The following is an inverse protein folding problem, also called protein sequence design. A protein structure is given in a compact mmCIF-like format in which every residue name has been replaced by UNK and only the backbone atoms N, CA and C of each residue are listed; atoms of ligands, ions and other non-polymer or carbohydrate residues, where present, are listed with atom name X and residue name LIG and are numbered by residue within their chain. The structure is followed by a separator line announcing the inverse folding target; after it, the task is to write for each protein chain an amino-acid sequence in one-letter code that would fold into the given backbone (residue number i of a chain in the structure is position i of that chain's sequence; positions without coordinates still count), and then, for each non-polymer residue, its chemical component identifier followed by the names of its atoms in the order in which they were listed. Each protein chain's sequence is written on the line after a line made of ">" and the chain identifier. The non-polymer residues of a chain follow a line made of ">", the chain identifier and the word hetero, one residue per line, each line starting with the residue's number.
data_IF_628073944811
#
_entry.id   IF_628073944811
#
_cell.length_a   1.000
_cell.length_b   1.000
_cell.length_c   1.000
_cell.angle_alpha   90.00
_cell.angle_beta   90.00
_cell.angle_gamma   90.00
#
_symmetry.space_group_name_H-M   'P 1'
#
loop_
_entity.id
_entity.type
_entity.pdbx_description
1 polymer ?
#
# COMPACT_ATOMS: atom_id res chain seq x y z
N UNK A 1 66.61 -59.54 16.19
CA UNK A 1 65.31 -60.43 15.58
C UNK A 1 64.25 -59.56 16.76
N UNK A 2 63.41 -59.58 15.56
CA UNK A 2 62.06 -58.80 15.50
C UNK A 2 61.59 -57.69 16.51
N UNK A 3 61.19 -56.92 15.41
CA UNK A 3 60.09 -55.69 15.68
C UNK A 3 58.70 -56.49 16.56
N UNK A 4 58.09 -55.59 17.09
CA UNK A 4 56.09 -55.72 17.25
C UNK A 4 55.65 -54.14 17.44
N UNK A 5 55.17 -54.06 16.87
CA UNK A 5 54.86 -52.70 16.56
C UNK A 5 53.69 -52.22 17.22
N UNK A 6 53.58 -51.20 18.52
CA UNK A 6 52.06 -50.18 18.98
C UNK A 6 52.26 -48.86 18.27
N UNK A 7 50.86 -49.36 17.12
CA UNK A 7 50.27 -48.07 17.01
C UNK A 7 49.29 -47.28 18.08
N UNK A 8 49.62 -45.99 18.16
CA UNK A 8 48.53 -44.95 19.20
C UNK A 8 47.17 -44.89 18.13
N UNK A 9 45.80 -45.27 19.29
CA UNK A 9 44.76 -44.49 18.39
C UNK A 9 44.41 -43.10 18.16
N UNK A 10 44.36 -42.65 16.97
CA UNK A 10 44.35 -41.43 16.90
C UNK A 10 42.58 -41.08 17.47
N UNK A 11 42.23 -40.26 18.46
CA UNK A 11 41.29 -39.80 18.43
C UNK A 11 40.90 -38.95 17.81
N UNK A 12 39.71 -39.38 16.85
CA UNK A 12 39.07 -38.24 15.55
C UNK A 12 37.88 -37.64 16.07
N UNK A 13 38.45 -36.28 16.87
CA UNK A 13 37.34 -35.44 17.29
C UNK A 13 36.56 -34.97 16.35
N UNK A 14 35.44 -35.68 16.61
CA UNK A 14 34.33 -35.10 15.91
C UNK A 14 33.26 -33.77 15.97
N UNK A 15 33.76 -33.23 15.14
CA UNK A 15 33.38 -31.51 15.54
C UNK A 15 32.19 -31.50 14.74
N UNK A 16 30.92 -31.45 15.37
CA UNK A 16 29.47 -31.73 14.90
C UNK A 16 29.55 -29.87 14.57
N UNK A 17 29.64 -29.78 12.93
CA UNK A 17 29.33 -28.41 12.62
C UNK A 17 27.72 -28.29 12.40
N UNK A 18 27.21 -27.87 13.66
CA UNK A 18 25.84 -27.16 13.70
C UNK A 18 25.90 -25.80 12.46
N UNK A 19 25.39 -26.61 11.48
CA UNK A 19 24.64 -25.67 10.59
C UNK A 19 23.64 -24.66 10.98
N UNK A 20 23.28 -23.72 12.17
CA UNK A 20 22.27 -23.25 12.31
C UNK A 20 22.26 -22.42 11.31
N UNK A 21 21.68 -22.60 10.29
CA UNK A 21 21.45 -21.39 9.17
C UNK A 21 20.28 -20.60 10.12
N UNK A 22 21.10 -19.26 10.02
CA UNK A 22 20.02 -18.29 10.50
C UNK A 22 19.02 -18.13 10.03
N UNK A 23 17.99 -18.73 10.00
CA UNK A 23 16.91 -17.95 10.02
C UNK A 23 16.81 -17.33 10.70
N UNK A 24 16.68 -15.59 9.89
CA UNK A 24 16.34 -14.56 10.79
C UNK A 24 15.03 -14.55 10.58
N UNK A 25 14.54 -15.08 12.25
CA UNK A 25 13.04 -14.83 12.81
C UNK A 25 12.41 -13.44 12.26
N UNK A 26 12.31 -13.52 10.71
CA UNK A 26 11.87 -12.14 10.26
C UNK A 26 10.45 -12.30 10.89
N UNK A 27 9.93 -10.95 11.59
CA UNK A 27 8.48 -10.74 12.20
C UNK A 27 7.23 -10.90 11.68
N UNK A 28 6.07 -10.83 11.45
CA UNK A 28 4.86 -10.99 10.57
C UNK A 28 4.87 -9.52 9.77
N UNK A 29 4.59 -9.96 8.81
CA UNK A 29 4.48 -8.46 7.95
C UNK A 29 3.65 -7.63 8.83
N UNK A 30 3.43 -5.86 8.44
CA UNK A 30 2.72 -5.22 8.89
C UNK A 30 1.81 -5.04 7.33
N UNK A 31 0.42 -5.44 7.41
CA UNK A 31 -0.49 -5.75 6.72
C UNK A 31 -1.31 -4.31 6.66
N UNK A 32 -1.29 -3.59 5.58
CA UNK A 32 -2.49 -2.03 5.54
C UNK A 32 -3.30 -2.38 4.24
N UNK A 33 -4.38 -1.61 4.28
CA UNK A 33 -5.21 -1.57 2.48
C UNK A 33 -5.46 0.06 2.40
N UNK A 34 -5.39 0.43 1.39
CA UNK A 34 -5.99 1.60 0.82
C UNK A 34 -6.82 1.79 1.12
N UNK A 35 -7.45 2.84 1.15
CA UNK A 35 -8.62 3.27 2.25
C UNK A 35 -9.48 4.24 1.78
N UNK A 36 -10.56 4.81 1.19
CA UNK A 36 -11.29 5.80 0.58
C UNK A 36 -12.19 6.35 1.18
N UNK A 37 -11.91 7.87 1.86
CA UNK A 37 -13.11 8.35 2.36
C UNK A 37 -14.06 9.29 1.91
N UNK A 38 -14.59 8.88 0.99
CA UNK A 38 -15.49 9.90 0.07
C UNK A 38 -16.75 9.23 -0.03
N UNK A 39 -16.99 8.11 0.21
CA UNK A 39 -18.47 8.55 -0.41
C UNK A 39 -19.50 9.35 0.86
N UNK A 40 -20.84 9.42 0.29
CA UNK A 40 -21.61 10.38 0.33
C UNK A 40 -23.11 10.56 0.53
N UNK A 41 -23.88 10.99 1.03
CA UNK A 41 -24.98 10.96 0.53
C UNK A 41 -25.64 11.67 -0.57
N UNK A 42 -26.82 11.11 -1.20
CA UNK A 42 -27.12 12.05 -2.01
C UNK A 42 -26.20 11.19 -3.64
N UNK A 43 -26.05 9.47 -3.65
CA UNK A 43 -25.29 9.52 -4.05
C UNK A 43 -23.74 9.82 -4.63
N UNK A 44 -22.99 10.47 -4.00
CA UNK A 44 -21.27 11.22 -4.12
C UNK A 44 -20.64 10.25 -3.72
N UNK A 45 -20.02 9.54 -4.90
CA UNK A 45 -18.82 8.24 -5.01
C UNK A 45 -19.91 6.99 -5.32
N UNK A 46 -21.29 7.18 -5.18
CA UNK A 46 -22.09 5.68 -5.57
C UNK A 46 -22.69 5.79 -6.87
N UNK A 47 -23.59 6.70 -6.92
CA UNK A 47 -24.19 6.96 -8.46
C UNK A 47 -23.06 7.11 -9.80
N UNK A 48 -23.58 7.21 -10.81
CA UNK A 48 -23.05 6.93 -11.81
C UNK A 48 -21.59 7.07 -12.47
N UNK A 49 -20.62 6.93 -12.92
CA UNK A 49 -20.90 5.55 -13.37
C UNK A 49 -20.97 4.07 -12.01
N UNK A 50 -20.77 4.08 -10.79
CA UNK A 50 -20.99 3.53 -9.89
C UNK A 50 -20.87 2.07 -9.59
N UNK A 51 -20.07 1.69 -9.00
CA UNK A 51 -19.77 0.09 -8.19
C UNK A 51 -20.60 -0.79 -8.93
N UNK A 52 -19.80 -2.13 -9.33
CA UNK A 52 -20.90 -3.39 -9.71
C UNK A 52 -21.08 -3.78 -8.83
N UNK A 53 -20.39 -4.00 -7.49
CA UNK A 53 -20.30 -4.83 -6.64
C UNK A 53 -21.06 -3.75 -5.05
N UNK A 54 -21.55 -4.66 -4.36
CA UNK A 54 -22.63 -4.20 -3.41
C UNK A 54 -22.55 -3.73 -2.09
N UNK A 55 -22.02 -3.11 -1.30
CA UNK A 55 -21.26 -3.16 -0.39
C UNK A 55 -22.42 -3.42 0.84
N UNK A 56 -22.48 -4.76 1.74
CA UNK A 56 -23.11 -5.30 2.41
C UNK A 56 -23.79 -4.37 3.69
N UNK A 57 -23.02 -3.51 3.84
CA UNK A 57 -22.95 -2.14 5.02
C UNK A 57 -24.35 -1.17 3.78
N UNK A 58 -24.81 -1.80 2.14
CA UNK A 58 -25.48 -0.20 1.79
C UNK A 58 -24.73 0.55 1.33
N UNK A 59 -24.95 1.34 0.05
CA UNK A 59 -24.50 2.86 -0.12
C UNK A 59 -24.57 3.71 1.31
N UNK A 60 -23.22 3.96 1.80
CA UNK A 60 -23.19 4.57 3.29
C UNK A 60 -22.50 5.61 3.18
N UNK A 61 -22.47 6.90 3.74
CA UNK A 61 -21.55 7.84 4.16
C UNK A 61 -20.31 7.13 5.01
N UNK A 62 -19.15 7.69 4.46
CA UNK A 62 -17.95 7.98 5.16
C UNK A 62 -18.02 8.66 6.68
N UNK A 63 -19.31 9.70 6.83
CA UNK A 63 -19.22 10.11 7.76
C UNK A 63 -20.25 9.78 8.76
N UNK A 64 -20.51 8.48 8.55
CA UNK A 64 -21.08 7.71 9.35
C UNK A 64 -20.67 6.59 10.31
N UNK A 65 -20.43 7.11 11.86
CA UNK A 65 -19.94 6.28 12.78
C UNK A 65 -19.77 5.01 13.01
N UNK A 66 -21.09 4.56 12.94
CA UNK A 66 -21.38 3.09 12.64
C UNK A 66 -20.42 2.22 11.61
N UNK A 67 -20.57 2.91 10.56
CA UNK A 67 -19.51 2.43 9.41
C UNK A 67 -18.40 2.51 9.67
N UNK A 68 -17.77 3.55 9.84
CA UNK A 68 -16.46 3.25 10.54
C UNK A 68 -16.44 2.78 11.44
N UNK A 69 -16.78 2.86 12.38
CA UNK A 69 -16.43 1.51 13.99
C UNK A 69 -16.42 0.22 12.85
N UNK A 70 -17.43 -0.09 12.17
CA UNK A 70 -17.83 -1.52 11.78
C UNK A 70 -16.20 -2.02 10.72
N UNK A 71 -15.81 -0.94 10.17
CA UNK A 71 -14.91 -1.01 9.18
C UNK A 71 -13.33 -1.01 9.94
N UNK A 72 -13.07 -0.79 11.32
CA UNK A 72 -12.19 -0.49 12.48
C UNK A 72 -12.51 -1.74 12.83
N UNK A 73 -13.69 -2.27 13.29
CA UNK A 73 -13.67 -3.63 13.46
C UNK A 73 -13.16 -5.03 12.31
N UNK A 74 -13.62 -4.56 11.26
CA UNK A 74 -13.21 -6.13 10.26
C UNK A 74 -11.68 -5.84 10.14
N UNK A 75 -10.90 -4.45 10.22
CA UNK A 75 -9.61 -3.96 10.27
C UNK A 75 -8.89 -4.81 11.15
N UNK A 76 -9.38 -4.69 12.83
CA UNK A 76 -9.04 -5.39 13.91
C UNK A 76 -9.13 -6.88 13.91
N UNK A 77 -10.33 -7.33 13.73
CA UNK A 77 -10.50 -8.78 13.61
C UNK A 77 -10.04 -9.94 12.35
N UNK A 78 -9.57 -8.93 11.52
CA UNK A 78 -8.80 -9.30 10.25
C UNK A 78 -7.07 -9.17 9.61
N UNK A 79 -6.56 -8.27 10.87
CA UNK A 79 -5.36 -8.31 10.97
C UNK A 79 -4.61 -7.14 10.15
N UNK A 80 -5.96 -6.45 9.48
CA UNK A 80 -5.32 -4.90 9.05
C UNK A 80 -5.06 -4.02 9.82
N UNK A 81 -3.27 -3.94 9.62
CA UNK A 81 -2.55 -2.97 10.81
C UNK A 81 -2.83 -1.97 11.25
N UNK A 82 -3.33 -1.20 9.49
CA UNK A 82 -3.20 0.22 8.90
C UNK A 82 -3.81 0.34 8.04
N UNK A 83 -4.73 1.43 7.92
CA UNK A 83 -5.77 2.02 6.58
C UNK A 83 -4.27 3.43 6.20
N UNK A 84 -4.38 2.84 4.54
CA UNK A 84 -3.63 4.36 4.31
C UNK A 84 -4.75 4.56 3.31
N UNK A 85 -4.98 5.86 4.04
CA UNK A 85 -6.08 6.84 3.57
C UNK A 85 -5.85 7.68 2.83
N UNK A 86 -6.68 8.13 1.44
CA UNK A 86 -7.18 8.76 0.41
C UNK A 86 -7.16 10.33 1.04
N UNK A 87 -6.37 11.14 0.83
CA UNK A 87 -6.21 12.68 1.10
C UNK A 87 -6.26 13.82 -0.16
N UNK A 88 -7.12 13.98 -0.23
CA UNK A 88 -7.28 15.59 -1.40
C UNK A 88 -7.62 16.82 -0.67
N UNK A 89 -6.34 17.38 -0.69
CA UNK A 89 -5.76 18.62 0.20
C UNK A 89 -6.87 19.94 -0.20
N UNK A 90 -6.89 20.42 -1.45
CA UNK A 90 -7.61 21.66 -2.23
C UNK A 90 -9.03 21.02 -1.79
N UNK A 91 -9.47 20.96 -0.18
CA UNK A 91 -11.63 21.51 -0.18
C UNK A 91 -12.11 20.39 -0.85
N UNK A 92 -11.70 19.22 -0.39
CA UNK A 92 -12.16 18.17 -0.57
C UNK A 92 -13.60 17.44 0.27
N UNK A 93 -14.73 16.72 0.02
CA UNK A 93 -15.26 16.07 0.89
C UNK A 93 -14.56 15.43 2.14
N UNK A 94 -13.44 15.34 2.43
CA UNK A 94 -12.12 14.85 2.44
C UNK A 94 -11.65 14.96 4.39
N UNK A 95 -11.69 16.27 4.44
CA UNK A 95 -11.41 16.57 5.77
C UNK A 95 -12.34 16.20 7.30
N UNK A 96 -13.21 16.41 7.06
CA UNK A 96 -14.42 15.70 8.13
C UNK A 96 -14.25 14.66 8.81
N UNK A 97 -14.26 13.90 7.34
CA UNK A 97 -14.21 12.33 6.87
C UNK A 97 -13.00 11.67 7.45
N UNK A 98 -11.88 12.06 7.49
CA UNK A 98 -10.47 12.09 7.67
C UNK A 98 -10.39 12.32 9.23
N UNK A 99 -10.81 13.34 9.80
CA UNK A 99 -11.22 13.97 11.42
C UNK A 99 -11.57 13.12 12.01
N UNK A 100 -13.15 12.63 11.23
CA UNK A 100 -14.13 12.20 12.28
C UNK A 100 -13.17 10.17 12.22
N UNK A 101 -12.80 9.82 11.15
CA UNK A 101 -11.66 8.65 10.85
C UNK A 101 -10.94 8.47 12.26
N UNK A 102 -9.87 9.76 12.20
CA UNK A 102 -8.58 9.29 13.03
C UNK A 102 -9.32 9.24 14.48
N UNK A 103 -10.40 10.42 14.71
CA UNK A 103 -11.31 10.32 16.39
C UNK A 103 -12.05 9.15 16.70
N UNK A 104 -12.28 8.09 15.55
CA UNK A 104 -12.57 6.40 15.96
C UNK A 104 -11.11 6.23 16.00
N UNK A 105 -10.23 5.90 15.09
CA UNK A 105 -9.30 5.43 15.04
C UNK A 105 -8.15 5.01 16.74
N UNK A 106 -8.37 6.14 17.22
CA UNK A 106 -7.17 6.58 18.31
C UNK A 106 -8.16 5.57 19.43
N UNK A 107 -9.25 5.38 19.40
CA UNK A 107 -9.81 4.04 20.04
C UNK A 107 -9.68 2.65 19.78
N UNK A 108 -8.62 2.36 19.14
CA UNK A 108 -8.79 1.15 18.77
C UNK A 108 -6.86 0.53 18.18
N UNK A 109 -6.96 -0.45 17.87
CA UNK A 109 -5.28 -0.99 17.63
C UNK A 109 -4.64 -0.54 16.40
N UNK A 110 -5.83 -0.46 15.17
CA UNK A 110 -5.80 -0.14 13.71
C UNK A 110 -4.98 1.07 13.56
N UNK A 111 -3.98 1.28 12.94
CA UNK A 111 -3.58 3.08 12.47
C UNK A 111 -3.86 3.67 11.12
N UNK A 112 -3.40 5.02 11.21
CA UNK A 112 -3.62 5.35 9.53
C UNK A 112 -2.12 5.93 9.07
N UNK A 113 -2.07 5.98 7.98
CA UNK A 113 -1.40 6.62 7.22
C UNK A 113 -1.75 7.10 5.89
N UNK A 114 -1.56 8.55 6.10
CA UNK A 114 -2.14 9.26 4.64
C UNK A 114 -1.90 9.01 3.16
N UNK A 115 -2.11 9.30 2.42
CA UNK A 115 -1.84 9.17 1.14
C UNK A 115 -2.50 10.21 -0.06
N UNK A 116 -1.54 11.44 -0.48
CA UNK A 116 -1.64 12.50 -0.58
C UNK A 116 -2.12 12.04 -1.86
N UNK A 117 -3.20 13.02 -2.63
CA UNK A 117 -3.62 12.58 -3.81
C UNK A 117 -3.37 13.56 -4.70
N UNK A 118 -2.91 13.42 -6.24
CA UNK A 118 -2.84 14.65 -7.46
C UNK A 118 -4.14 15.19 -7.19
N UNK A 119 -4.23 16.25 -6.76
CA UNK A 119 -5.43 17.30 -6.70
C UNK A 119 -5.37 18.37 -8.17
N UNK A 120 -6.21 18.69 -8.16
CA UNK A 120 -6.72 19.96 -9.36
C UNK A 120 -5.22 20.90 -9.42
N UNK A 121 -4.37 21.14 -8.12
CA UNK A 121 -3.37 21.90 -8.31
C UNK A 121 -1.89 21.26 -9.27
N UNK A 122 -2.06 19.64 -8.77
CA UNK A 122 -0.79 19.62 -9.34
C UNK A 122 -1.35 18.80 -10.49
N UNK A 123 -2.56 18.67 -10.92
CA UNK A 123 -3.24 18.52 -12.56
C UNK A 123 -3.04 20.09 -13.27
N UNK A 124 -3.09 20.59 -12.92
CA UNK A 124 -3.10 22.22 -13.87
C UNK A 124 -1.06 22.34 -13.88
N UNK A 125 -0.34 21.94 -12.60
CA UNK A 125 1.33 22.18 -13.60
C UNK A 125 1.45 21.27 -14.17
N UNK A 126 1.17 19.75 -13.78
CA UNK A 126 1.39 18.85 -15.06
C UNK A 126 0.94 19.54 -16.49
N UNK A 127 -0.06 19.82 -16.62
CA UNK A 127 -0.77 20.39 -17.89
C UNK A 127 -0.14 21.51 -18.90
N UNK A 128 0.64 22.70 -17.56
CA UNK A 128 1.60 23.66 -17.98
C UNK A 128 2.59 23.01 -18.72
N UNK A 129 3.29 21.99 -18.10
CA UNK A 129 4.42 21.04 -18.52
C UNK A 129 4.58 20.54 -19.37
N UNK A 130 3.29 19.40 -19.79
CA UNK A 130 3.03 18.57 -20.67
C UNK A 130 2.60 19.18 -21.95
N UNK A 131 1.56 19.87 -21.91
CA UNK A 131 0.51 20.60 -23.17
C UNK A 131 0.97 21.82 -23.19
N UNK A 132 2.16 22.55 -22.66
CA UNK A 132 2.14 23.96 -22.80
C UNK A 132 3.40 24.01 -23.25
N UNK A 133 4.65 23.20 -23.14
CA UNK A 133 6.10 23.03 -23.24
C UNK A 133 6.87 23.54 -21.99
N UNK A 134 6.23 23.77 -20.73
CA UNK A 134 7.15 24.32 -19.71
C UNK A 134 8.40 23.45 -19.30
N UNK A 135 9.35 23.84 -19.00
CA UNK A 135 10.61 23.85 -18.61
C UNK A 135 10.38 22.52 -17.37
N UNK A 136 10.88 21.47 -17.81
CA UNK A 136 11.67 20.20 -16.58
C UNK A 136 11.73 21.17 -15.30
N UNK A 137 12.76 21.98 -15.09
CA UNK A 137 13.07 22.50 -14.13
C UNK A 137 12.30 23.04 -13.17
N UNK A 138 11.25 24.07 -13.91
CA UNK A 138 10.02 24.48 -13.76
C UNK A 138 8.90 23.57 -12.95
N UNK A 139 8.87 21.95 -13.53
CA UNK A 139 7.76 21.44 -13.65
C UNK A 139 8.25 21.03 -11.97
N UNK A 140 9.38 19.96 -11.99
CA UNK A 140 9.72 19.86 -10.69
C UNK A 140 9.67 20.81 -9.06
N UNK A 141 9.96 21.99 -9.50
CA UNK A 141 9.94 23.31 -8.50
C UNK A 141 8.26 23.27 -8.05
N UNK A 142 7.73 23.43 -9.00
CA UNK A 142 6.24 23.82 -9.20
C UNK A 142 5.71 22.23 -8.24
N UNK A 143 6.14 21.18 -8.24
CA UNK A 143 5.58 19.94 -7.65
C UNK A 143 6.55 19.90 -6.31
N UNK A 144 7.25 20.39 -6.05
CA UNK A 144 8.40 20.16 -4.56
C UNK A 144 6.81 21.13 -3.74
N UNK A 145 7.27 22.55 -4.63
CA UNK A 145 6.05 23.74 -3.68
C UNK A 145 4.83 22.88 -2.94
N UNK A 146 3.85 22.58 -4.39
CA UNK A 146 2.96 21.34 -3.95
C UNK A 146 2.82 20.66 -3.31
N UNK A 147 4.24 19.88 -3.01
CA UNK A 147 3.74 18.39 -2.20
C UNK A 147 4.22 19.03 -0.47
N UNK A 148 5.38 20.07 -0.64
CA UNK A 148 5.43 20.95 0.84
C UNK A 148 4.17 21.64 1.26
N UNK A 149 3.88 22.18 0.34
CA UNK A 149 2.04 22.67 1.35
C UNK A 149 1.47 21.20 1.63
N UNK A 150 1.02 20.49 0.86
CA UNK A 150 -0.18 19.74 0.95
C UNK A 150 0.43 18.74 2.58
N UNK A 151 2.04 18.68 2.50
CA UNK A 151 2.56 18.22 3.68
C UNK A 151 2.58 19.28 5.05
N UNK A 152 2.68 20.26 4.93
CA UNK A 152 2.70 20.96 5.47
C UNK A 152 1.09 21.72 6.40
N UNK A 153 -0.18 21.19 5.48
CA UNK A 153 -1.68 21.12 5.70
C UNK A 153 -1.70 19.93 6.98
N UNK A 154 -1.16 18.81 6.72
CA UNK A 154 -1.23 17.73 7.69
C UNK A 154 -0.40 17.71 8.81
N UNK A 155 0.52 18.35 8.81
CA UNK A 155 1.66 18.56 9.76
C UNK A 155 0.82 19.76 10.89
N UNK A 156 0.70 20.99 10.20
CA UNK A 156 0.58 22.50 10.97
C UNK A 156 -1.18 22.33 11.01
N UNK A 157 -1.40 22.05 10.08
CA UNK A 157 -3.10 22.80 9.76
C UNK A 157 -4.40 21.46 10.60
N UNK A 158 -4.53 20.64 10.22
CA UNK A 158 -4.95 19.31 10.57
C UNK A 158 -3.98 19.10 11.68
N UNK A 159 -3.13 19.06 12.29
CA UNK A 159 -1.90 18.73 12.78
C UNK A 159 -2.37 16.98 13.17
N UNK A 160 -2.82 16.06 12.23
CA UNK A 160 -3.10 14.83 12.21
C UNK A 160 -1.75 13.81 12.30
N UNK A 161 -0.21 14.47 11.99
CA UNK A 161 0.78 13.65 13.04
C UNK A 161 0.98 13.70 14.05
N UNK A 162 0.12 14.27 14.75
CA UNK A 162 0.11 13.94 16.28
C UNK A 162 -0.67 13.16 16.92
N UNK A 163 -1.80 12.86 16.16
CA UNK A 163 -2.84 11.59 16.20
C UNK A 163 -1.73 10.13 16.82
N UNK A 164 -2.38 10.02 17.87
CA UNK A 164 -2.17 8.42 18.56
C UNK A 164 -2.07 6.93 17.36
N UNK A 165 -3.16 7.37 16.92
CA UNK A 165 -3.15 6.30 14.95
C UNK A 165 -2.46 6.24 14.06
N UNK A 166 -1.86 7.80 14.14
CA UNK A 166 -0.88 7.85 12.83
C UNK A 166 0.03 6.94 12.78
N UNK A 167 0.29 6.09 11.74
CA UNK A 167 1.49 5.04 11.62
C UNK A 167 3.05 5.55 11.33
N UNK A 168 3.79 4.75 12.24
CA UNK A 168 5.20 4.97 12.28
C UNK A 168 5.58 4.25 11.63
N UNK A 169 7.04 3.99 11.45
CA UNK A 169 8.19 2.99 11.35
C UNK A 169 8.43 2.93 12.17
N UNK A 170 9.26 1.48 12.18
CA UNK A 170 10.18 1.04 13.16
C UNK A 170 11.24 2.35 13.59
N UNK A 171 11.50 3.12 13.37
CA UNK A 171 12.30 4.23 13.74
C UNK A 171 11.82 5.72 14.35
N UNK A 172 10.20 5.28 14.63
CA UNK A 172 9.41 6.01 15.00
C UNK A 172 9.14 7.75 13.92
N UNK A 173 9.55 7.47 12.75
CA UNK A 173 8.94 8.80 11.30
C UNK A 173 7.88 8.30 10.91
N UNK A 174 7.36 9.26 10.68
CA UNK A 174 5.59 9.48 9.92
C UNK A 174 5.58 8.02 8.57
N UNK A 175 4.71 7.35 8.09
CA UNK A 175 4.55 6.62 6.98
C UNK A 175 3.48 7.81 6.32
N UNK A 176 4.02 8.45 5.09
CA UNK A 176 3.41 9.04 4.42
C UNK A 176 3.30 8.78 2.66
N UNK A 177 2.10 8.23 2.29
CA UNK A 177 1.92 8.25 0.86
C UNK A 177 1.80 9.28 -0.23
N UNK A 178 2.39 9.11 -1.40
CA UNK A 178 2.23 9.95 -2.32
C UNK A 178 1.82 9.64 -3.77
N UNK A 179 0.44 9.77 -4.15
CA UNK A 179 0.20 8.67 -5.21
C UNK A 179 0.63 9.90 -6.66
N UNK A 180 1.27 9.83 -6.99
CA UNK A 180 1.36 10.24 -8.84
C UNK A 180 1.69 9.34 -9.74
N UNK A 181 1.36 9.58 -10.91
CA UNK A 181 1.23 9.53 -12.53
C UNK A 181 2.48 9.00 -12.97
N UNK A 182 3.71 10.39 -12.50
CA UNK A 182 4.82 10.87 -13.28
C UNK A 182 5.07 9.35 -13.66
N UNK A 183 6.81 9.37 -14.49
CA UNK A 183 7.54 8.29 -14.72
C UNK A 183 8.36 8.23 -12.77
N UNK A 184 8.94 6.86 -13.18
CA UNK A 184 9.14 7.06 -11.65
C UNK A 184 10.54 7.86 -11.35
N UNK A 185 11.20 8.18 -12.42
CA UNK A 185 12.58 8.90 -12.49
C UNK A 185 12.27 10.57 -11.93
N UNK A 186 10.98 11.34 -12.33
CA UNK A 186 10.19 12.62 -12.31
C UNK A 186 10.32 12.68 -11.03
N UNK A 187 9.40 11.53 -10.40
CA UNK A 187 9.17 11.65 -9.31
C UNK A 187 10.41 11.66 -7.95
N UNK A 188 11.59 10.70 -8.40
CA UNK A 188 12.63 10.98 -7.69
C UNK A 188 13.04 11.86 -7.70
N UNK A 189 13.34 12.66 -8.82
CA UNK A 189 13.65 14.13 -8.89
C UNK A 189 12.42 15.32 -7.86
N UNK A 190 11.59 14.82 -7.70
CA UNK A 190 11.02 15.89 -6.66
C UNK A 190 11.02 15.65 -5.59
N UNK A 191 10.88 13.88 -5.25
CA UNK A 191 10.88 14.02 -3.54
C UNK A 191 12.38 14.20 -2.86
N UNK A 192 13.91 13.97 -4.06
CA UNK A 192 14.79 14.11 -3.57
C UNK A 192 15.17 15.37 -3.13
N UNK A 193 14.41 16.28 -4.66
CA UNK A 193 14.51 17.89 -4.01
C UNK A 193 13.90 18.53 -2.93
N UNK A 194 12.52 17.57 -2.46
CA UNK A 194 11.67 17.52 -1.45
C UNK A 194 13.07 17.96 -0.25
N UNK A 195 13.36 16.56 0.08
CA UNK A 195 14.74 16.21 0.95
C UNK A 195 14.96 17.21 0.57
N UNK A 196 16.33 18.27 -0.07
CA UNK A 196 17.31 18.62 -0.04
C UNK A 196 16.56 19.87 0.39
N UNK A 197 15.65 20.54 0.37
CA UNK A 197 14.88 21.74 0.59
C UNK A 197 14.48 21.58 1.84
N UNK A 198 14.02 20.60 2.26
CA UNK A 198 12.96 20.21 3.70
C UNK A 198 13.82 19.21 3.89
N UNK A 199 15.09 19.25 4.81
CA UNK A 199 15.74 18.35 5.31
C UNK A 199 14.75 17.45 6.89
N UNK A 200 13.96 18.39 7.56
CA UNK A 200 12.99 18.10 8.33
C UNK A 200 12.17 16.90 8.12
N UNK A 201 11.42 16.52 6.71
CA UNK A 201 10.49 16.19 6.45
C UNK A 201 11.21 14.62 6.28
N UNK A 202 12.14 14.99 5.73
CA UNK A 202 13.61 13.38 5.37
C UNK A 202 13.65 12.37 6.98
N UNK A 203 13.61 13.62 8.21
CA UNK A 203 14.44 13.63 9.50
C UNK A 203 12.85 12.94 9.75
N UNK A 204 11.84 12.62 9.59
CA UNK A 204 10.55 12.67 10.46
C UNK A 204 9.81 11.77 9.99
N UNK A 205 9.75 11.70 8.57
CA UNK A 205 8.85 11.23 7.56
C UNK A 205 9.49 10.11 6.60
N UNK A 206 8.72 9.04 6.36
CA UNK A 206 9.33 8.19 5.04
C UNK A 206 8.27 8.12 4.39
N UNK A 207 8.48 8.76 3.10
CA UNK A 207 7.95 8.91 1.97
C UNK A 207 7.33 7.67 1.24
N UNK A 208 6.30 7.30 1.35
CA UNK A 208 6.02 5.87 0.64
C UNK A 208 5.64 6.57 -1.00
N UNK A 209 6.12 6.61 -2.29
CA UNK A 209 6.16 7.27 -3.52
C UNK A 209 4.71 5.65 -4.10
N UNK A 210 4.13 5.97 -4.60
CA UNK A 210 2.43 5.23 -5.13
C UNK A 210 2.65 5.57 -6.49
N UNK A 211 2.80 4.99 -7.56
CA UNK A 211 2.56 5.68 -8.72
C UNK A 211 2.38 4.25 -9.77
N UNK A 212 2.15 4.58 -11.23
CA UNK A 212 1.42 3.41 -12.57
C UNK A 212 3.46 2.75 -12.74
N UNK A 213 3.50 1.90 -13.18
CA UNK A 213 4.14 1.19 -14.05
C UNK A 213 3.42 0.76 -15.76
N UNK A 214 3.21 1.51 -16.13
CA UNK A 214 2.18 1.97 -17.52
C UNK A 214 0.67 1.56 -16.99
N UNK A 215 -0.01 1.10 -18.42
CA UNK A 215 -1.22 1.42 -18.29
C UNK A 215 -1.59 0.43 -17.05
N UNK A 216 -2.36 1.11 -15.82
CA UNK A 216 -3.43 1.02 -14.80
C UNK A 216 -3.09 0.44 -13.44
N UNK A 217 -1.45 0.23 -13.06
CA UNK A 217 -1.70 0.18 -11.78
C UNK A 217 -0.78 0.41 -10.72
N UNK A 218 -1.14 0.88 -9.54
CA UNK A 218 -0.32 1.32 -8.35
C UNK A 218 0.76 0.30 -8.23
N UNK A 219 2.21 0.54 -8.12
CA UNK A 219 3.24 0.37 -7.74
C UNK A 219 3.45 1.74 -6.38
N UNK A 220 3.92 0.26 -5.32
CA UNK A 220 4.43 1.54 -4.30
C UNK A 220 6.01 1.54 -4.39
N UNK A 221 6.58 2.67 -4.37
CA UNK A 221 8.48 3.24 -3.98
C UNK A 221 8.16 3.83 -3.11
N UNK A 222 9.12 3.59 -2.19
CA UNK A 222 9.85 4.55 -1.12
C UNK A 222 10.73 5.35 -1.68
N UNK A 223 11.20 6.61 -1.09
CA UNK A 223 12.11 7.29 -1.52
C UNK A 223 13.11 7.91 -0.43
N UNK A 224 14.34 7.53 0.12
CA UNK A 224 14.96 8.06 1.05
C UNK A 224 15.21 7.42 2.16
N UNK A 225 16.34 6.10 2.64
CA UNK A 225 17.54 6.91 2.73
C UNK A 225 18.75 5.51 1.54
N UNK A 226 20.00 5.88 1.56
CA UNK A 226 21.10 5.09 0.96
C UNK A 226 21.20 3.62 1.11
N UNK A 227 20.22 2.73 2.24
CA UNK A 227 19.85 1.75 2.83
C UNK A 227 18.61 1.30 2.49
N UNK A 228 18.08 1.63 2.52
CA UNK A 228 16.04 1.73 2.99
C UNK A 228 15.04 1.99 2.22
N UNK A 229 15.48 1.82 0.40
CA UNK A 229 14.56 1.65 -0.64
C UNK A 229 13.58 1.00 -0.24
N UNK A 230 12.13 1.01 -0.88
CA UNK A 230 10.97 -0.14 -1.31
C UNK A 230 10.62 0.05 -2.38
N UNK A 231 9.86 -1.70 -3.28
CA UNK A 231 9.54 -0.79 -4.66
C UNK A 231 8.47 -2.34 -4.04
N UNK A 232 7.44 -1.99 -4.68
CA UNK A 232 6.29 -3.45 -4.62
C UNK A 232 5.83 -3.39 -6.62
N UNK A 233 6.15 -4.53 -6.78
CA UNK A 233 5.26 -4.33 -8.24
C UNK A 233 3.51 -5.00 -8.21
N UNK A 234 2.96 -4.00 -8.98
CA UNK A 234 1.43 -4.53 -9.29
C UNK A 234 1.60 -4.63 -11.16
N UNK A 235 1.00 -5.70 -11.28
CA UNK A 235 0.34 -6.39 -12.98
C UNK A 235 -0.77 -6.41 -12.74
N UNK A 236 -1.74 -6.27 -12.56
CA UNK A 236 -2.91 -6.66 -12.88
C UNK A 236 -2.73 -8.19 -13.73
N UNK A 237 -2.68 -9.06 -13.46
CA UNK A 237 -2.75 -10.30 -14.16
C UNK A 237 -3.55 -10.53 -15.58
N UNK A 238 -3.92 -9.60 -15.96
CA UNK A 238 -4.03 -9.68 -17.66
C UNK A 238 -3.51 -10.02 -18.69
N UNK A 239 -1.73 -10.25 -18.12
CA UNK A 239 -0.74 -10.52 -19.46
C UNK A 239 0.24 -11.66 -18.56
N UNK A 240 0.24 -12.89 -18.99
CA UNK A 240 1.09 -13.69 -18.77
C UNK A 240 2.21 -13.76 -18.29
N UNK A 241 1.83 -13.24 -17.39
CA UNK A 241 3.42 -13.19 -16.03
C UNK A 241 3.13 -14.28 -14.86
N UNK A 242 3.60 -15.19 -14.26
CA UNK A 242 3.55 -15.83 -12.93
C UNK A 242 4.08 -14.61 -12.35
N UNK A 243 3.66 -14.72 -11.02
CA UNK A 243 4.35 -13.57 -9.81
C UNK A 243 5.88 -13.62 -9.51
N UNK A 244 6.46 -15.07 -9.91
CA UNK A 244 8.05 -14.82 -10.14
C UNK A 244 8.49 -14.18 -10.81
N UNK A 245 7.89 -13.71 -12.27
CA UNK A 245 8.18 -12.65 -13.03
C UNK A 245 8.40 -11.14 -12.34
N UNK A 246 7.11 -10.65 -11.68
CA UNK A 246 6.93 -9.33 -11.14
C UNK A 246 7.91 -9.13 -10.17
N UNK A 247 9.07 -10.95 -9.16
CA UNK A 247 9.27 -10.48 -8.29
C UNK A 247 10.77 -10.79 -8.73
N UNK A 248 11.35 -10.96 -9.87
CA UNK A 248 12.63 -11.18 -10.66
C UNK A 248 12.46 -9.59 -11.05
N UNK A 249 11.62 -8.61 -11.58
CA UNK A 249 11.96 -7.50 -12.22
C UNK A 249 12.07 -6.99 -10.52
N UNK A 250 11.39 -7.15 -9.49
CA UNK A 250 11.59 -6.47 -7.74
C UNK A 250 12.85 -6.75 -7.52
N UNK A 251 14.03 -7.71 -7.77
CA UNK A 251 14.99 -7.93 -7.34
C UNK A 251 16.10 -7.55 -8.45
N UNK A 252 15.85 -7.42 -9.64
CA UNK A 252 16.34 -6.86 -11.00
C UNK A 252 16.64 -4.92 -10.72
N UNK A 253 15.75 -3.88 -10.23
CA UNK A 253 15.37 -2.90 -10.27
C UNK A 253 16.11 -2.08 -9.22
N UNK A 254 16.45 -2.90 -8.21
CA UNK A 254 17.18 -2.20 -6.95
C UNK A 254 17.64 -3.59 -6.07
N UNK A 255 18.89 -3.95 -6.26
CA UNK A 255 19.71 -4.73 -5.07
C UNK A 255 20.14 -3.57 -3.73
N UNK A 256 19.51 -4.11 -3.26
CA UNK A 256 19.77 -3.35 -1.48
C UNK A 256 19.03 -2.70 -0.44
N UNK A 257 17.83 -3.02 -1.20
CA UNK A 257 16.84 -3.03 -0.24
C UNK A 257 16.30 -3.12 1.04
N UNK A 258 16.77 -2.48 1.95
CA UNK A 258 16.37 -2.98 3.50
C UNK A 258 14.98 -3.47 3.89
N UNK A 259 14.10 -2.91 3.28
CA UNK A 259 12.72 -3.17 3.13
C UNK A 259 11.67 -3.53 2.12
N UNK A 260 11.12 -4.60 2.00
CA UNK A 260 10.38 -5.23 1.20
C UNK A 260 8.84 -4.79 1.59
N UNK A 261 8.30 -3.99 0.76
CA UNK A 261 7.15 -3.89 0.35
C UNK A 261 6.17 -4.65 -0.66
N UNK A 262 4.67 -5.12 -0.55
CA UNK A 262 4.09 -5.99 -1.53
C UNK A 262 3.04 -5.60 -1.65
N UNK A 263 2.28 -5.29 -3.15
CA UNK A 263 0.81 -4.72 -3.19
C UNK A 263 0.40 -5.89 -3.71
N UNK A 264 -1.07 -6.37 -3.22
CA UNK A 264 -2.32 -7.50 -3.78
C UNK A 264 -3.40 -6.92 -3.63
N UNK A 265 -3.93 -7.45 -4.62
CA UNK A 265 -5.22 -6.96 -5.29
C UNK A 265 -6.16 -7.85 -5.42
N UNK A 266 -7.81 -8.25 -5.08
CA UNK A 266 -8.92 -9.56 -5.18
C UNK A 266 -9.37 -9.24 -6.16
N UNK A 267 -9.59 -8.25 -7.08
CA UNK A 267 -10.02 -8.10 -8.26
C UNK A 267 -9.97 -6.69 -8.28
N UNK A 268 -10.77 -6.21 -9.85
CA UNK A 268 -10.29 -5.04 -10.26
C UNK A 268 -11.49 -4.91 -11.44
N UNK A 269 -12.21 -4.09 -11.72
CA UNK A 269 -13.28 -3.79 -12.68
C UNK A 269 -13.52 -2.58 -12.57
N UNK A 270 -12.54 -1.77 -13.74
CA UNK A 270 -13.14 0.11 -14.25
C UNK A 270 -14.26 0.12 -15.19
N UNK A 271 -14.93 -0.88 -16.14
CA UNK A 271 -15.50 -0.83 -17.34
C UNK A 271 -16.24 0.00 -17.27
N UNK A 272 -17.17 -0.15 -15.82
CA UNK A 272 -18.36 1.59 -15.71
C UNK A 272 -17.54 2.73 -15.69
N UNK A 273 -16.17 2.78 -15.26
CA UNK A 273 -15.97 4.16 -15.52
C UNK A 273 -15.25 5.06 -17.03
N UNK A 274 -16.13 6.30 -16.84
CA UNK A 274 -16.04 7.01 -17.87
C UNK A 274 -14.27 6.92 -18.37
N UNK A 275 -13.61 6.77 -19.44
CA UNK A 275 -11.90 6.47 -19.60
C UNK A 275 -11.59 5.41 -18.78
N UNK A 276 -12.52 4.44 -18.46
CA UNK A 276 -11.92 2.84 -17.40
C UNK A 276 -11.18 2.34 -19.23
N UNK A 277 -10.17 1.31 -18.70
CA UNK A 277 -9.33 0.55 -19.49
C UNK A 277 -9.46 -0.24 -19.68
N UNK A 278 -11.18 -0.40 -19.19
CA UNK A 278 -11.78 -1.91 -19.84
C UNK A 278 -10.85 -3.04 -18.98
N UNK A 279 -9.89 -2.73 -17.95
CA UNK A 279 -9.52 -3.68 -17.18
C UNK A 279 -10.14 -4.67 -16.17
N UNK A 280 -9.92 -5.47 -16.60
CA UNK A 280 -10.95 -6.84 -15.40
C UNK A 280 -10.34 -7.94 -14.79
N UNK A 281 -10.18 -8.06 -13.64
CA UNK A 281 -9.78 -9.03 -13.01
C UNK A 281 -10.81 -9.68 -12.28
N UNK A 282 -11.21 -10.86 -12.27
CA UNK A 282 -11.86 -11.56 -11.61
C UNK A 282 -12.08 -11.58 -10.36
N UNK A 283 -13.32 -11.85 -9.56
CA UNK A 283 -13.33 -12.11 -8.20
C UNK A 283 -13.13 -13.67 -7.93
N UNK A 284 -13.20 -14.85 -8.61
CA UNK A 284 -13.27 -16.15 -8.60
C UNK A 284 -13.56 -16.76 -7.70
N UNK A 285 -14.21 -16.25 -6.30
CA UNK A 285 -14.07 -17.01 -5.10
C UNK A 285 -12.84 -16.66 -4.58
N UNK A 286 -12.48 -15.92 -4.48
CA UNK A 286 -10.83 -15.46 -3.85
C UNK A 286 -9.70 -16.31 -4.23
N UNK A 287 -9.91 -17.12 -5.11
CA UNK A 287 -8.50 -18.33 -5.86
C UNK A 287 -7.63 -17.46 -6.07
N UNK A 288 -8.01 -16.42 -6.80
CA UNK A 288 -6.66 -15.89 -7.92
C UNK A 288 -5.84 -14.75 -6.51
N UNK A 289 -7.25 -14.23 -5.74
CA UNK A 289 -6.13 -13.46 -4.30
C UNK A 289 -5.45 -14.14 -3.16
N UNK A 290 -6.61 -15.81 -3.45
CA UNK A 290 -5.07 -16.71 -2.34
C UNK A 290 -3.86 -17.18 -2.84
N UNK A 291 -3.74 -17.86 -4.16
CA UNK A 291 -2.91 -17.65 -5.09
C UNK A 291 -1.77 -16.89 -5.15
N UNK A 292 -2.18 -15.54 -4.79
CA UNK A 292 -1.23 -14.43 -5.23
C UNK A 292 -0.70 -14.06 -3.34
N UNK A 293 -1.38 -14.09 -2.66
CA UNK A 293 -0.68 -14.14 -1.36
C UNK A 293 0.41 -15.00 -1.17
N UNK A 294 -0.24 -16.64 -1.37
CA UNK A 294 0.63 -17.48 -1.54
C UNK A 294 1.82 -17.52 -2.15
N UNK A 295 2.46 -16.87 -2.93
CA UNK A 295 3.37 -16.38 -3.86
C UNK A 295 4.15 -15.60 -3.74
N UNK A 296 3.54 -14.06 -2.39
CA UNK A 296 3.79 -13.20 -1.93
C UNK A 296 4.81 -14.04 -1.02
N UNK A 297 4.24 -15.09 -0.27
CA UNK A 297 4.95 -15.69 0.81
C UNK A 297 6.42 -16.43 0.73
N UNK A 298 6.09 -16.97 -0.63
CA UNK A 298 7.50 -17.73 -1.10
C UNK A 298 8.29 -17.11 -1.61
N UNK A 299 8.36 -15.92 -2.48
CA UNK A 299 8.75 -14.80 -3.15
C UNK A 299 9.17 -14.00 -2.68
N UNK A 300 9.14 -13.59 -1.42
CA UNK A 300 9.14 -12.53 -0.37
C UNK A 300 9.21 -12.87 1.23
N UNK A 301 9.67 -14.01 1.05
CA UNK A 301 10.05 -14.15 2.99
C UNK A 301 10.15 -13.30 3.60
N UNK A 302 11.18 -11.91 3.35
CA UNK A 302 11.46 -11.43 4.07
C UNK A 302 10.52 -9.96 4.13
N UNK A 303 9.15 -10.23 3.59
CA UNK A 303 8.31 -9.80 3.76
C UNK A 303 7.97 -8.51 5.13
N UNK A 304 8.14 -7.28 4.62
CA UNK A 304 8.21 -6.09 6.05
C UNK A 304 6.41 -5.17 5.87
N UNK A 305 6.18 -5.16 4.49
CA UNK A 305 4.87 -4.47 4.60
C UNK A 305 4.17 -5.57 3.13
N UNK A 306 2.90 -5.85 3.22
CA UNK A 306 1.62 -5.62 2.34
C UNK A 306 0.88 -4.79 2.48
N UNK A 307 0.35 -4.32 1.74
CA UNK A 307 -0.80 -3.11 0.72
C UNK A 307 -1.58 -4.45 0.35
N UNK A 308 -2.63 -3.81 0.32
CA UNK A 308 -3.79 -3.92 -0.48
C UNK A 308 -4.43 -3.26 -0.68
N UNK A 309 -4.81 -3.34 -2.29
CA UNK A 309 -5.60 -2.35 -3.24
C UNK A 309 -7.19 -3.23 -3.68
N UNK A 310 -7.88 -2.62 -2.81
CA UNK A 310 -7.59 -1.98 -1.96
C UNK A 310 -9.03 -2.64 -0.37
N UNK A 311 -9.22 -1.76 0.80
CA UNK A 311 -10.22 -2.09 1.56
C UNK A 311 -11.55 -1.51 0.71
N UNK A 312 -11.89 -0.45 0.32
CA UNK A 312 -12.92 0.40 -0.33
C UNK A 312 -13.27 0.87 -1.52
N UNK A 313 -12.47 0.80 -2.37
CA UNK A 313 -12.35 1.48 -3.65
C UNK A 313 -13.74 0.70 -4.55
N UNK A 314 -14.53 1.26 -4.47
CA UNK A 314 -15.58 0.43 -5.00
C UNK A 314 -15.89 0.72 -6.66
N UNK A 315 -16.02 2.11 -6.70
CA UNK A 315 -15.70 2.08 -8.05
C UNK A 315 -14.88 1.14 -9.26
N UNK A 316 -13.36 0.78 -8.82
CA UNK A 316 -12.77 -0.14 -9.61
C UNK A 316 -12.81 -1.49 -9.28
N UNK A 317 -14.15 -1.40 -8.25
CA UNK A 317 -14.47 -3.09 -7.67
C UNK A 317 -13.55 -3.66 -7.14
N UNK A 318 -12.28 -3.39 -6.49
CA UNK A 318 -10.87 -3.58 -5.70
C UNK A 318 -11.26 -4.13 -4.51
N UNK A 319 -12.35 -3.94 -4.28
CA UNK A 319 -12.71 -4.23 -2.53
C UNK A 319 -12.02 -5.40 -2.09
N UNK A 320 -11.74 -5.14 -0.78
CA UNK A 320 -12.19 -7.05 0.34
C UNK A 320 -13.21 -6.26 1.54
N UNK A 321 -13.68 -4.67 1.54
CA UNK A 321 -14.67 -4.98 2.24
C UNK A 321 -15.74 -6.02 1.99
N UNK A 322 -16.22 -6.45 2.93
CA UNK A 322 -17.50 -7.31 2.32
C UNK A 322 -18.76 -7.19 1.41
N UNK A 323 -18.86 -7.76 0.44
CA UNK A 323 -19.57 -7.51 -0.71
C UNK A 323 -21.09 -8.45 -1.01
N UNK A 324 -22.35 -7.94 -1.20
CA UNK A 324 -23.11 -8.82 -2.14
C UNK A 324 -22.65 -9.13 -3.80
N UNK A 325 -22.61 -9.80 -4.30
CA UNK A 325 -22.06 -10.48 -5.42
C UNK A 325 -23.64 -9.53 -6.78
N UNK A 326 -24.21 -9.31 -6.48
CA UNK A 326 -25.72 -8.18 -6.81
C UNK A 326 -26.68 -8.04 -6.02
N UNK A 327 -27.87 -6.85 -5.96
CA UNK A 327 -28.95 -6.86 -4.71
C UNK A 327 -29.43 -8.17 -4.98
N UNK A 328 -30.08 -8.55 -3.82
CA UNK A 328 -30.61 -9.95 -3.72
C UNK A 328 -29.96 -10.94 -3.43
N UNK A 329 -28.38 -11.41 -4.10
CA UNK A 329 -27.50 -12.46 -4.56
C UNK A 329 -26.92 -13.15 -3.58
N UNK A 330 -26.17 -13.84 -3.74
CA UNK A 330 -25.06 -14.50 -2.76
C UNK A 330 -24.19 -13.33 -1.87
N UNK A 331 -24.04 -13.33 -0.94
CA UNK A 331 -23.29 -12.94 0.18
C UNK A 331 -21.73 -13.39 0.00
N UNK A 332 -20.57 -12.67 -0.59
CA UNK A 332 -19.16 -13.20 -0.39
C UNK A 332 -19.29 -13.19 1.26
N UNK A 333 -19.89 -12.11 2.12
CA UNK A 333 -19.53 -11.55 3.05
C UNK A 333 -18.29 -11.29 3.57
N UNK A 334 -17.54 -11.93 4.62
CA UNK A 334 -15.78 -11.76 5.01
C UNK A 334 -15.26 -12.54 4.27
N UNK A 335 -15.69 -13.06 2.62
CA UNK A 335 -14.00 -14.23 2.54
C UNK A 335 -13.28 -13.73 2.39
N UNK A 336 -12.61 -12.36 1.72
CA UNK A 336 -11.48 -11.94 1.34
C UNK A 336 -11.01 -11.43 2.10
N UNK A 337 -11.73 -11.04 3.53
CA UNK A 337 -10.91 -10.63 5.03
C UNK A 337 -10.39 -12.07 5.59
N UNK A 338 -11.34 -13.00 5.34
CA UNK A 338 -10.90 -14.55 5.95
C UNK A 338 -9.75 -14.74 4.81
N UNK A 339 -9.73 -14.92 4.04
CA UNK A 339 -8.39 -15.30 3.01
C UNK A 339 -6.94 -14.16 3.23
N UNK A 340 -7.23 -12.92 4.00
CA UNK A 340 -6.00 -11.82 4.57
C UNK A 340 -5.98 -12.85 5.91
N UNK A 341 -6.72 -12.77 6.66
CA UNK A 341 -6.39 -13.31 7.93
C UNK A 341 -5.56 -14.62 8.15
N UNK A 342 -6.14 -15.66 6.99
CA UNK A 342 -5.46 -17.15 6.75
C UNK A 342 -4.16 -17.09 6.40
N UNK A 343 -4.11 -15.99 5.57
CA UNK A 343 -2.78 -15.86 5.22
C UNK A 343 -1.69 -15.31 6.34
N UNK A 344 -2.27 -14.22 7.39
CA UNK A 344 -1.19 -13.36 8.17
C UNK A 344 -0.77 -14.21 8.92
N UNK A 345 -2.24 -15.31 9.85
CA UNK A 345 -2.20 -16.25 10.60
C UNK A 345 -0.79 -17.53 10.54
N UNK A 346 -1.09 -18.02 8.63
CA UNK A 346 0.16 -18.59 8.58
C UNK A 346 1.61 -18.34 8.34
N UNK A 347 1.64 -16.94 8.25
CA UNK A 347 3.57 -16.31 8.74
C UNK A 347 3.85 -16.60 9.84
#
# INVERSE_FOLDING_TARGET
>A
MSHNNKYPMKRMLLTIILLFSFATLHGKPTMGAFYYPWYGPNGHHWTPPGHILQPTLGEYSSLSIPVIDQHLQWANEYHIDFLMVSFWAAGGVTNSEIMLLFDRTDLVPTKIALLIEPDADLQAIKSQHYNSGGSYSNYVNNSVNWFIQRYDIIKNDHQWFSRSSYLHDPDGRKILGFFNWDSPAVTKDVISTVLAVRPDIGASTWIWYIGSLGNKVSTVRSLLYPNKGSWAPYQPMQSNGSYSQALNKYNQFEPGMSQKIMVACPSFNDTQLVGGSNTYIPRDSAYRFSQQLADIKVYAPNLNWLLITSFNEWNENSVIEPVVEYPGGPTEGTLYLGVLKSWWESW
#
